data_IF_985253324153
#
_entry.id   IF_985253324153
#
_cell.length_a   1.000
_cell.length_b   1.000
_cell.length_c   1.000
_cell.angle_alpha   90.00
_cell.angle_beta   90.00
_cell.angle_gamma   90.00
#
_symmetry.space_group_name_H-M   'P 1'
#
loop_
_entity.id
_entity.type
_entity.pdbx_description
1 polymer ?
#
# COMPACT_ATOMS: atom_id res chain seq x y z
N UNK A 1 -6.45 -18.77 27.33
CA UNK A 1 -5.89 -17.68 27.55
C UNK A 1 -5.25 -16.97 26.11
N UNK A 2 -5.16 -15.72 25.74
CA UNK A 2 -4.93 -14.98 24.22
C UNK A 2 -3.35 -15.09 24.65
N UNK A 3 -2.39 -15.89 23.75
CA UNK A 3 -0.82 -15.86 23.51
C UNK A 3 -0.65 -14.01 24.16
N UNK A 4 0.33 -13.44 24.77
CA UNK A 4 0.45 -12.26 24.72
C UNK A 4 1.07 -11.79 23.65
N UNK A 5 0.30 -10.89 22.82
CA UNK A 5 0.65 -10.01 21.73
C UNK A 5 2.35 -9.46 22.15
N UNK A 6 2.70 -10.30 20.87
CA UNK A 6 4.35 -9.94 20.75
C UNK A 6 4.32 -8.53 20.71
N UNK A 7 5.45 -7.84 21.58
CA UNK A 7 5.19 -6.18 21.18
C UNK A 7 6.02 -6.31 19.57
N UNK A 8 4.79 -5.48 19.00
CA UNK A 8 4.74 -4.87 17.87
C UNK A 8 5.85 -3.58 17.19
N UNK A 9 6.41 -2.89 18.65
CA UNK A 9 6.98 -2.08 18.28
C UNK A 9 7.96 -1.63 19.48
N UNK A 10 8.92 -1.22 19.02
CA UNK A 10 10.17 -0.93 20.06
C UNK A 10 10.59 0.43 19.80
N UNK A 11 11.59 0.97 20.41
CA UNK A 11 12.25 2.05 20.67
C UNK A 11 13.57 1.40 19.39
N UNK A 12 13.63 2.20 18.72
CA UNK A 12 14.94 2.46 17.69
C UNK A 12 16.19 3.29 18.43
N UNK A 13 17.34 2.52 18.94
CA UNK A 13 18.82 2.90 19.32
C UNK A 13 19.10 4.10 18.07
N UNK A 14 18.77 4.25 17.38
CA UNK A 14 19.25 5.04 16.45
C UNK A 14 18.73 6.71 16.75
N UNK A 15 17.14 6.89 16.33
CA UNK A 15 16.80 7.87 16.85
C UNK A 15 15.85 8.41 17.46
N UNK A 16 15.76 7.64 18.84
CA UNK A 16 14.87 7.10 20.18
C UNK A 16 13.13 7.34 19.72
N UNK A 17 13.25 6.82 18.23
CA UNK A 17 11.80 6.69 18.04
C UNK A 17 10.83 5.46 17.89
N UNK A 18 10.17 5.28 18.44
CA UNK A 18 9.02 3.98 17.97
C UNK A 18 9.48 3.36 16.10
N UNK A 19 9.73 2.14 16.37
CA UNK A 19 9.63 1.39 14.98
C UNK A 19 8.85 0.02 15.25
N UNK A 20 9.06 -0.26 13.99
CA UNK A 20 7.77 -2.07 14.14
C UNK A 20 8.84 -2.58 14.63
N UNK A 21 8.21 -4.16 14.53
CA UNK A 21 9.10 -5.38 14.44
C UNK A 21 8.25 -6.31 14.02
N UNK A 22 8.49 -6.69 12.98
CA UNK A 22 8.19 -7.42 12.06
C UNK A 22 8.56 -8.79 11.63
N UNK A 23 7.94 -9.43 10.90
CA UNK A 23 8.39 -10.78 10.02
C UNK A 23 9.18 -10.26 8.90
N UNK A 24 10.33 -11.31 8.28
CA UNK A 24 11.26 -11.19 7.21
C UNK A 24 10.34 -11.33 6.08
N UNK A 25 8.98 -11.78 6.22
CA UNK A 25 8.27 -12.24 4.95
C UNK A 25 6.98 -10.91 4.32
N UNK A 26 7.79 -10.73 2.95
CA UNK A 26 7.36 -10.23 1.73
C UNK A 26 7.52 -8.26 1.87
N UNK A 27 8.21 -8.28 2.91
CA UNK A 27 8.52 -6.60 2.87
C UNK A 27 9.17 -5.91 2.44
N UNK A 28 10.45 -6.83 1.52
CA UNK A 28 11.11 -6.75 0.30
C UNK A 28 10.64 -6.38 -0.54
N UNK A 29 9.63 -7.26 -1.19
CA UNK A 29 9.08 -7.60 -2.41
C UNK A 29 8.42 -6.32 -2.73
N UNK A 30 7.19 -5.83 -2.18
CA UNK A 30 6.88 -4.78 -2.14
C UNK A 30 7.32 -3.80 -2.32
N UNK A 31 8.25 -3.54 -1.24
CA UNK A 31 8.92 -2.21 -1.15
C UNK A 31 9.63 -2.29 -2.21
N UNK A 32 10.72 -3.15 -3.22
CA UNK A 32 11.20 -3.68 -4.50
C UNK A 32 10.31 -3.06 -5.33
N UNK A 33 9.38 -3.71 -5.85
CA UNK A 33 8.25 -3.09 -6.35
C UNK A 33 7.48 -1.91 -6.79
N UNK A 34 7.30 -1.34 -5.38
CA UNK A 34 7.40 0.15 -5.12
C UNK A 34 8.15 1.06 -6.19
N UNK A 35 9.35 1.09 -5.58
CA UNK A 35 10.65 1.63 -5.93
C UNK A 35 10.81 1.40 -7.37
N UNK A 36 10.78 0.14 -7.62
CA UNK A 36 10.73 0.35 -9.38
C UNK A 36 9.68 0.81 -10.11
N UNK A 37 8.49 0.85 -9.82
CA UNK A 37 7.57 1.58 -10.58
C UNK A 37 7.70 3.61 -10.13
N UNK A 38 8.24 3.66 -9.20
CA UNK A 38 8.63 5.04 -8.73
C UNK A 38 9.41 5.46 -9.72
N UNK A 39 10.53 4.36 -9.89
CA UNK A 39 11.69 4.82 -10.91
C UNK A 39 10.95 4.87 -12.27
N UNK A 40 10.43 3.78 -12.81
CA UNK A 40 10.19 3.86 -14.14
C UNK A 40 8.76 4.80 -14.67
N UNK A 41 8.01 5.42 -14.05
CA UNK A 41 7.20 6.67 -13.50
C UNK A 41 8.12 7.86 -13.83
N UNK A 42 9.32 7.85 -13.27
CA UNK A 42 9.89 9.18 -13.20
C UNK A 42 10.03 10.35 -14.24
N UNK A 43 9.92 9.79 -15.51
CA UNK A 43 9.53 10.65 -16.43
C UNK A 43 8.79 11.06 -16.86
N UNK A 44 7.26 10.56 -16.55
CA UNK A 44 6.12 11.19 -16.59
C UNK A 44 6.04 12.11 -15.19
N UNK A 45 6.42 11.75 -14.64
CA UNK A 45 6.20 12.49 -13.24
C UNK A 45 7.45 13.97 -13.25
N UNK A 46 8.74 13.96 -13.62
CA UNK A 46 9.51 15.17 -13.73
C UNK A 46 8.58 15.99 -15.25
N UNK A 47 7.65 15.34 -16.26
CA UNK A 47 6.79 16.12 -17.64
C UNK A 47 5.99 16.97 -16.56
N UNK A 48 4.68 16.06 -15.96
CA UNK A 48 4.09 16.99 -15.35
C UNK A 48 4.10 17.79 -13.85
N UNK A 49 5.50 17.63 -13.19
CA UNK A 49 6.49 18.68 -12.74
C UNK A 49 6.90 20.06 -12.92
N UNK A 50 7.67 19.98 -14.16
CA UNK A 50 8.47 20.80 -14.74
C UNK A 50 7.37 21.60 -16.20
N UNK A 51 7.22 20.62 -16.76
CA UNK A 51 6.19 21.31 -18.61
C UNK A 51 5.34 21.52 -17.75
N UNK A 52 4.00 20.79 -17.27
CA UNK A 52 2.81 21.33 -16.95
C UNK A 52 2.57 21.82 -15.45
N UNK A 53 3.53 22.73 -14.50
CA UNK A 53 3.15 22.99 -13.33
C UNK A 53 2.61 21.93 -12.44
N UNK A 54 2.28 21.14 -12.16
CA UNK A 54 1.48 20.33 -11.89
C UNK A 54 2.34 19.61 -10.63
N UNK A 55 2.01 19.73 -9.61
CA UNK A 55 2.88 19.22 -8.25
C UNK A 55 2.63 17.36 -8.28
N UNK A 56 3.46 16.67 -8.17
CA UNK A 56 2.71 14.91 -8.39
C UNK A 56 3.14 14.79 -6.62
N UNK A 57 2.91 14.01 -6.01
CA UNK A 57 2.03 13.36 -5.06
C UNK A 57 2.44 11.73 -4.57
N UNK A 58 2.66 11.69 -3.27
CA UNK A 58 2.73 10.61 -3.23
C UNK A 58 1.93 10.20 -1.87
N UNK A 59 1.40 9.25 -1.30
CA UNK A 59 -0.15 8.64 -0.31
C UNK A 59 0.09 7.51 0.30
N UNK A 60 0.27 7.46 1.60
CA UNK A 60 0.30 5.89 2.36
C UNK A 60 -0.53 6.41 3.86
N UNK A 61 -1.52 5.94 3.54
CA UNK A 61 -2.37 6.11 4.66
C UNK A 61 -2.49 4.71 5.68
N UNK A 62 -1.61 4.36 5.75
CA UNK A 62 -0.95 3.00 6.76
C UNK A 62 0.57 3.15 6.90
N UNK A 63 0.68 4.08 6.90
CA UNK A 63 2.61 4.67 7.15
C UNK A 63 3.16 4.24 7.81
N UNK A 64 2.75 3.67 9.54
CA UNK A 64 3.19 2.91 10.27
C UNK A 64 4.24 3.88 10.84
N UNK A 65 5.38 3.37 11.54
CA UNK A 65 7.09 4.20 12.12
C UNK A 65 7.23 4.65 11.58
N UNK A 66 7.45 3.88 9.85
CA UNK A 66 8.39 4.66 8.46
C UNK A 66 10.00 3.89 8.93
N UNK A 67 10.07 3.01 9.80
CA UNK A 67 11.21 2.25 10.24
C UNK A 67 10.98 0.96 10.94
N UNK A 68 11.51 -0.40 10.18
CA UNK A 68 10.80 -1.85 10.91
C UNK A 68 12.33 -1.95 11.18
N UNK A 69 12.40 -3.11 12.56
CA UNK A 69 13.37 -4.16 12.52
C UNK A 69 12.77 -5.87 11.88
N UNK A 70 13.22 -6.15 11.45
CA UNK A 70 12.75 -7.97 10.82
C UNK A 70 13.29 -8.98 11.86
N UNK A 71 12.64 -9.73 12.40
CA UNK A 71 12.46 -10.43 13.46
C UNK A 71 13.64 -11.38 13.56
N UNK A 72 13.78 -11.88 12.30
CA UNK A 72 14.60 -13.39 12.24
C UNK A 72 15.78 -12.69 12.08
N UNK A 73 16.12 -11.56 11.39
CA UNK A 73 17.29 -11.60 10.78
C UNK A 73 18.18 -10.39 11.70
N UNK A 74 17.47 -9.46 12.46
CA UNK A 74 17.72 -8.20 12.92
C UNK A 74 17.95 -7.07 12.11
N UNK A 75 17.67 -7.44 10.70
CA UNK A 75 17.95 -6.21 9.64
C UNK A 75 16.90 -4.99 10.33
N UNK A 76 17.49 -3.77 10.10
CA UNK A 76 16.12 -2.64 9.56
C UNK A 76 16.30 -2.42 8.53
N UNK A 77 14.64 -2.19 8.33
CA UNK A 77 14.24 -1.72 6.97
C UNK A 77 13.91 -0.65 6.97
N UNK A 78 13.96 0.25 6.31
CA UNK A 78 13.06 1.72 6.29
C UNK A 78 11.40 1.02 5.48
N UNK A 79 10.36 2.04 6.65
CA UNK A 79 9.25 2.20 6.18
C UNK A 79 8.55 2.43 4.44
N UNK A 80 7.38 2.26 3.53
CA UNK A 80 6.78 2.62 2.69
C UNK A 80 7.16 3.91 2.33
N UNK A 81 6.88 4.78 2.77
CA UNK A 81 7.19 6.04 2.80
C UNK A 81 8.66 6.73 2.74
N UNK A 82 9.41 5.87 3.42
CA UNK A 82 10.97 6.57 3.55
C UNK A 82 11.48 5.59 2.45
N UNK A 83 10.61 4.80 2.13
CA UNK A 83 11.50 4.16 1.14
C UNK A 83 10.94 4.86 -0.09
N UNK A 84 9.93 5.32 -0.64
CA UNK A 84 9.48 6.40 -1.51
C UNK A 84 10.07 7.23 -1.79
N UNK A 85 9.96 8.15 -0.38
CA UNK A 85 10.87 9.14 -0.54
C UNK A 85 12.52 8.92 -1.19
N UNK A 86 13.31 8.38 -0.46
CA UNK A 86 14.84 7.85 -1.04
C UNK A 86 14.77 7.42 -2.67
N UNK A 87 13.67 6.85 -2.86
CA UNK A 87 13.59 6.29 -4.27
C UNK A 87 13.25 7.35 -5.05
N UNK A 88 12.72 8.35 -4.97
CA UNK A 88 12.09 9.66 -5.72
C UNK A 88 13.21 10.40 -5.68
N UNK A 89 13.64 10.85 -4.67
CA UNK A 89 14.95 11.84 -4.44
C UNK A 89 16.23 11.58 -5.76
N UNK A 90 16.05 10.15 -5.62
CA UNK A 90 17.10 9.54 -6.99
C UNK A 90 17.27 9.99 -8.31
N UNK A 91 15.63 10.44 -8.35
CA UNK A 91 15.15 10.14 -9.46
C UNK A 91 14.79 11.21 -9.98
N UNK A 92 13.58 11.93 -9.45
CA UNK A 92 12.58 12.56 -9.48
C UNK A 92 11.54 12.72 -8.57
N UNK A 93 11.30 13.52 -7.70
CA UNK A 93 11.30 13.51 -6.24
C UNK A 93 9.42 13.82 -6.63
N UNK A 94 8.69 13.63 -5.60
CA UNK A 94 7.13 13.86 -5.28
C UNK A 94 7.20 14.82 -4.46
N UNK A 95 6.23 16.22 -5.23
CA UNK A 95 6.68 17.30 -4.26
C UNK A 95 5.60 17.33 -3.36
N UNK A 96 4.11 16.67 -2.98
CA UNK A 96 4.04 16.41 -1.98
C UNK A 96 4.11 14.66 -1.64
N UNK A 97 4.26 14.96 0.03
CA UNK A 97 3.60 13.53 0.95
C UNK A 97 2.48 13.32 1.58
N UNK A 98 1.23 12.69 1.39
CA UNK A 98 0.41 12.69 2.70
C UNK A 98 0.84 11.26 2.84
N UNK A 99 0.77 11.27 4.54
CA UNK A 99 0.77 9.72 5.31
C UNK A 99 0.04 10.14 6.15
N UNK A 100 -0.54 8.81 6.56
CA UNK A 100 -1.73 8.73 7.54
C UNK A 100 -1.53 7.64 8.64
N UNK A 101 -1.79 7.42 9.86
CA UNK A 101 -1.91 6.61 11.11
C UNK A 101 -2.79 6.85 12.18
N UNK A 102 -3.07 5.60 12.55
CA UNK A 102 -4.00 5.75 13.20
C UNK A 102 -3.82 5.79 15.02
N UNK A 103 -1.92 5.59 14.79
CA UNK A 103 -1.15 6.05 15.83
C UNK A 103 -0.57 6.99 15.90
N UNK A 104 -0.74 8.24 17.13
CA UNK A 104 -0.23 9.51 16.47
C UNK A 104 1.42 9.45 16.92
N UNK A 105 2.26 8.25 17.60
CA UNK A 105 3.25 8.26 17.75
C UNK A 105 4.09 7.47 16.68
N UNK A 106 3.54 6.63 16.27
CA UNK A 106 4.24 6.00 14.71
C UNK A 106 4.02 7.00 13.44
N UNK A 107 2.90 7.55 13.56
CA UNK A 107 2.47 8.91 12.27
C UNK A 107 3.56 10.08 12.87
N UNK A 108 4.31 10.76 14.14
CA UNK A 108 5.32 11.46 14.84
C UNK A 108 6.29 10.77 13.94
N UNK A 109 6.63 9.51 14.88
CA UNK A 109 8.01 8.93 13.66
C UNK A 109 8.55 8.66 12.42
N UNK A 110 7.06 8.97 11.63
CA UNK A 110 6.86 8.38 10.25
C UNK A 110 7.50 9.72 9.84
N UNK A 111 7.03 10.94 9.94
CA UNK A 111 7.05 12.32 9.89
C UNK A 111 8.22 12.88 9.98
N UNK A 112 9.30 12.75 11.39
CA UNK A 112 10.59 12.54 11.95
C UNK A 112 11.68 11.99 10.31
N UNK A 113 11.44 11.09 10.09
CA UNK A 113 12.26 10.29 9.49
C UNK A 113 12.23 10.85 7.83
N UNK A 114 10.90 11.04 7.58
CA UNK A 114 10.80 11.35 6.07
C UNK A 114 11.61 13.48 5.85
N UNK A 115 11.51 13.89 7.16
CA UNK A 115 12.06 14.91 7.20
C UNK A 115 13.67 14.98 7.46
N UNK A 116 13.96 13.84 7.97
CA UNK A 116 15.76 13.54 7.99
C UNK A 116 16.27 13.00 6.66
N UNK A 117 15.33 12.57 5.64
CA UNK A 117 15.76 12.19 4.31
C UNK A 117 15.26 13.05 3.48
N UNK A 118 14.97 14.42 3.77
CA UNK A 118 15.16 15.60 2.41
C UNK A 118 14.20 16.17 2.42
N UNK A 119 12.78 15.75 3.08
CA UNK A 119 11.23 15.65 2.65
C UNK A 119 10.48 16.95 3.58
N UNK A 120 10.29 17.83 3.27
CA UNK A 120 10.12 19.04 3.49
C UNK A 120 8.19 19.57 3.43
N UNK A 121 7.61 18.86 2.41
CA UNK A 121 6.22 19.19 2.00
C UNK A 121 5.65 18.31 2.35
N UNK A 122 4.88 17.55 3.58
CA UNK A 122 4.23 16.62 4.37
C UNK A 122 2.99 17.16 4.86
N UNK A 123 1.87 16.27 4.66
CA UNK A 123 0.82 16.11 4.96
C UNK A 123 0.86 14.76 5.84
N UNK A 124 0.71 14.92 7.49
CA UNK A 124 0.66 14.24 8.12
C UNK A 124 -1.27 14.52 8.97
N UNK A 125 -1.75 13.30 8.94
CA UNK A 125 -3.13 12.69 9.02
C UNK A 125 -3.10 11.82 9.93
N UNK A 126 -3.61 11.97 11.31
CA UNK A 126 -3.93 11.03 12.40
C UNK A 126 -4.87 11.08 12.56
N UNK A 127 -5.40 9.54 12.47
CA UNK A 127 -6.72 8.83 12.56
C UNK A 127 -6.85 7.72 11.55
N UNK A 128 -7.81 6.84 11.08
CA UNK A 128 -8.47 5.57 10.65
C UNK A 128 -8.28 6.13 9.15
N UNK A 129 -8.10 5.19 8.01
CA UNK A 129 -7.75 5.57 6.53
C UNK A 129 -9.10 6.39 6.06
N UNK A 130 -10.46 5.43 6.89
CA UNK A 130 -11.53 6.27 6.16
C UNK A 130 -11.78 7.46 6.89
N UNK A 131 -11.40 8.21 7.97
CA UNK A 131 -11.27 9.31 7.83
C UNK A 131 -10.20 10.64 7.63
N UNK A 132 -9.31 9.80 7.34
CA UNK A 132 -8.06 10.60 6.68
C UNK A 132 -8.10 10.62 4.76
N UNK A 133 -8.67 9.54 4.59
CA UNK A 133 -8.55 9.67 2.92
C UNK A 133 -9.05 10.68 2.32
N UNK A 134 -10.20 11.51 2.93
CA UNK A 134 -10.97 12.97 2.44
C UNK A 134 -9.65 14.19 2.54
N UNK A 135 -9.09 14.40 3.88
CA UNK A 135 -8.68 15.29 3.86
C UNK A 135 -7.02 15.24 2.61
N UNK A 136 -6.69 13.75 2.64
CA UNK A 136 -5.72 13.45 2.05
C UNK A 136 -5.65 13.79 0.62
N UNK A 137 -6.96 13.39 -0.17
CA UNK A 137 -6.79 13.62 -1.77
C UNK A 137 -6.88 15.26 -1.83
N UNK A 138 -7.70 16.10 -0.97
CA UNK A 138 -7.59 17.61 -0.66
C UNK A 138 -6.16 18.04 -1.00
N UNK A 139 -5.40 17.64 -0.07
CA UNK A 139 -3.91 17.86 0.59
C UNK A 139 -2.93 17.83 -0.92
N UNK A 140 -3.98 16.91 -2.22
CA UNK A 140 -3.07 16.67 -3.28
C UNK A 140 -3.44 18.04 -4.33
N UNK A 141 -2.71 18.03 -5.44
CA UNK A 141 -2.70 18.57 -6.12
C UNK A 141 -3.97 18.33 -7.69
N UNK A 142 -5.11 18.53 -7.68
CA UNK A 142 -6.34 17.55 -8.42
C UNK A 142 -5.46 17.44 -9.99
N UNK A 143 -5.02 18.01 -10.15
CA UNK A 143 -4.54 18.03 -11.81
C UNK A 143 -3.01 16.91 -11.69
N UNK A 144 -2.26 17.07 -10.57
CA UNK A 144 -1.01 16.00 -10.38
C UNK A 144 -1.05 14.92 -10.94
N UNK A 145 0.29 14.29 -11.12
CA UNK A 145 0.19 12.45 -11.20
C UNK A 145 0.68 11.90 -9.54
N UNK A 146 -0.28 10.96 -9.34
CA UNK A 146 -0.14 10.72 -7.64
C UNK A 146 -0.05 9.12 -8.02
N UNK A 147 0.43 9.07 -6.80
CA UNK A 147 0.76 7.22 -6.23
C UNK A 147 0.08 6.99 -5.26
N UNK A 148 -0.33 6.21 -4.83
CA UNK A 148 -1.19 5.58 -3.17
C UNK A 148 -0.57 3.93 -3.10
N UNK A 149 -0.18 3.91 -2.05
CA UNK A 149 0.80 2.80 -1.82
C UNK A 149 -0.37 2.24 -0.66
N UNK A 150 -1.15 1.27 -0.76
CA UNK A 150 -2.07 0.89 0.33
C UNK A 150 -1.55 -0.51 0.80
N UNK A 151 -1.30 -0.35 2.05
CA UNK A 151 -0.50 -1.76 2.97
C UNK A 151 -1.21 -1.70 4.11
N UNK A 152 -2.70 -1.94 4.78
CA UNK A 152 -3.40 -2.42 5.53
C UNK A 152 -2.08 -3.19 6.62
N UNK A 153 -2.52 -3.28 7.64
CA UNK A 153 -2.34 -3.68 9.13
C UNK A 153 -2.83 -5.44 8.83
N UNK A 154 -3.34 -5.68 8.32
CA UNK A 154 -4.04 -6.76 8.46
C UNK A 154 -5.41 -6.74 6.91
N UNK A 155 -6.34 -7.74 6.89
CA UNK A 155 -7.05 -8.07 6.01
C UNK A 155 -8.99 -6.93 6.10
N UNK A 156 -8.00 -5.49 6.57
CA UNK A 156 -9.25 -4.45 7.03
C UNK A 156 -9.11 -3.39 6.24
N UNK A 157 -8.92 -3.81 4.59
CA UNK A 157 -9.31 -2.49 3.44
C UNK A 157 -10.12 -2.23 3.25
N UNK A 158 -10.99 -1.14 3.72
CA UNK A 158 -12.08 -0.51 3.14
C UNK A 158 -12.33 -0.19 1.68
N UNK A 159 -13.36 -0.29 1.29
CA UNK A 159 -13.41 -0.17 -0.41
C UNK A 159 -13.49 1.37 -0.48
N UNK A 160 -13.78 2.14 0.18
CA UNK A 160 -14.79 3.88 0.35
C UNK A 160 -13.16 4.50 0.20
N UNK A 161 -11.89 3.68 0.88
CA UNK A 161 -11.06 4.09 1.14
C UNK A 161 -10.28 4.20 -0.66
N UNK A 162 -10.36 3.45 -1.35
CA UNK A 162 -9.90 2.87 -2.44
C UNK A 162 -10.80 3.86 -3.40
N UNK A 163 -12.25 4.14 -3.60
CA UNK A 163 -13.20 5.15 -3.76
C UNK A 163 -12.30 6.15 -3.66
N UNK A 164 -12.38 6.81 -2.71
CA UNK A 164 -12.16 8.15 -2.62
C UNK A 164 -11.15 8.55 -2.89
N UNK A 165 -9.69 7.68 -3.09
CA UNK A 165 -8.19 7.96 -3.48
C UNK A 165 -8.75 8.03 -5.31
N UNK A 166 -9.84 7.38 -6.11
CA UNK A 166 -9.78 7.01 -6.84
C UNK A 166 -10.38 8.47 -7.68
N UNK A 167 -11.04 9.01 -6.76
CA UNK A 167 -11.86 10.75 -7.48
C UNK A 167 -10.76 11.60 -7.59
N UNK A 168 -9.27 11.49 -7.58
CA UNK A 168 -8.29 11.94 -8.42
C UNK A 168 -8.20 11.34 -9.58
N UNK A 169 -8.60 11.87 -10.77
CA UNK A 169 -8.16 11.37 -12.40
C UNK A 169 -6.43 10.95 -12.32
N UNK A 170 -5.68 11.23 -12.04
CA UNK A 170 -4.59 10.53 -12.01
C UNK A 170 -3.96 10.43 -10.94
N UNK A 171 -4.69 8.84 -9.99
CA UNK A 171 -4.56 8.69 -8.79
C UNK A 171 -3.82 7.06 -9.43
N UNK A 172 -2.72 6.62 -9.57
CA UNK A 172 -2.57 5.33 -9.55
C UNK A 172 -2.40 4.50 -7.96
N UNK A 173 -2.51 3.74 -8.23
CA UNK A 173 -3.03 2.72 -6.92
C UNK A 173 -1.95 1.30 -6.58
N UNK A 174 -1.11 1.58 -5.43
CA UNK A 174 -0.55 0.20 -5.80
C UNK A 174 -0.73 -0.60 -4.35
N UNK A 175 -1.60 -1.85 -4.66
CA UNK A 175 -2.87 -2.10 -3.11
C UNK A 175 -1.87 -3.79 -2.91
N UNK A 176 -1.81 -3.99 -1.45
CA UNK A 176 -1.35 -4.47 -0.91
C UNK A 176 -3.06 -5.84 -0.48
N UNK A 177 -3.40 -7.35 -0.85
CA UNK A 177 -4.32 -7.44 -0.51
C UNK A 177 -4.13 -8.86 -0.20
N UNK A 178 -4.72 -8.53 1.62
CA UNK A 178 -3.72 -9.58 2.68
C UNK A 178 -4.27 -11.24 2.47
N UNK A 179 -4.04 -11.98 1.12
CA UNK A 179 -4.73 -13.04 0.97
C UNK A 179 -4.66 -14.03 2.16
N UNK A 180 -3.55 -14.35 3.06
CA UNK A 180 -3.32 -14.83 4.09
C UNK A 180 -4.93 -14.81 5.43
N UNK A 181 -4.25 -13.36 6.03
CA UNK A 181 -5.34 -12.74 6.84
C UNK A 181 -6.58 -12.94 6.54
N UNK A 182 -7.32 -12.64 5.23
CA UNK A 182 -8.26 -13.13 4.64
C UNK A 182 -8.71 -14.23 4.83
N UNK A 183 -7.91 -15.18 4.27
CA UNK A 183 -7.93 -16.76 4.23
C UNK A 183 -8.15 -17.20 5.71
N UNK A 184 -7.35 -16.46 6.92
CA UNK A 184 -8.05 -16.65 7.98
C UNK A 184 -9.33 -16.79 8.54
N UNK A 185 -9.91 -15.18 8.54
CA UNK A 185 -10.62 -14.66 9.02
C UNK A 185 -11.97 -14.40 8.10
N UNK A 186 -12.00 -14.64 7.23
CA UNK A 186 -12.94 -14.99 6.56
C UNK A 186 -14.31 -15.35 6.57
N UNK A 187 -14.38 -16.48 7.39
CA UNK A 187 -15.93 -16.36 8.40
C UNK A 187 -16.17 -15.33 9.21
N UNK A 188 -15.03 -14.92 9.96
CA UNK A 188 -15.41 -14.02 11.21
C UNK A 188 -15.95 -12.62 10.41
N UNK A 189 -15.12 -12.24 8.48
CA UNK A 189 -15.32 -11.04 8.57
C UNK A 189 -16.44 -10.97 7.73
N UNK A 190 -17.56 -12.02 7.51
CA UNK A 190 -18.43 -12.12 6.42
C UNK A 190 -19.77 -12.17 7.95
N UNK A 191 -19.79 -12.22 9.13
CA UNK A 191 -20.22 -12.07 10.31
C UNK A 191 -20.48 -10.63 11.23
N UNK A 192 -19.32 -9.69 11.15
CA UNK A 192 -18.44 -8.77 11.45
C UNK A 192 -18.91 -7.28 10.95
N UNK A 193 -18.90 -7.50 9.36
CA UNK A 193 -19.84 -6.49 8.17
C UNK A 193 -17.87 -6.41 8.00
N UNK A 194 -16.91 -6.64 8.59
CA UNK A 194 -15.67 -6.39 7.02
C UNK A 194 -15.64 -6.96 5.94
N UNK A 195 -16.23 -7.71 5.87
CA UNK A 195 -16.64 -8.16 4.44
C UNK A 195 -16.99 -6.99 3.37
N UNK A 196 -18.48 -6.74 4.07
CA UNK A 196 -18.82 -5.41 3.09
C UNK A 196 -18.50 -4.15 3.09
N UNK A 197 -17.54 -3.78 4.17
CA UNK A 197 -16.25 -3.11 3.87
C UNK A 197 -15.44 -2.93 2.82
N UNK A 198 -15.03 -4.14 2.73
CA UNK A 198 -14.02 -4.79 2.42
C UNK A 198 -14.31 -4.62 0.42
N UNK A 199 -15.34 -5.49 0.01
CA UNK A 199 -15.79 -6.06 -0.86
C UNK A 199 -17.27 -5.97 -1.00
N UNK A 200 -18.09 -4.49 -1.35
CA UNK A 200 -19.32 -4.39 -1.19
C UNK A 200 -20.17 -5.06 -1.83
N UNK A 201 -21.44 -5.77 -1.65
CA UNK A 201 -22.29 -6.64 -2.64
C UNK A 201 -21.60 -8.12 -2.75
N UNK A 202 -20.90 -8.38 -1.88
CA UNK A 202 -20.02 -9.59 -2.05
C UNK A 202 -20.88 -10.42 -1.90
N UNK A 203 -22.14 -10.41 -1.32
CA UNK A 203 -23.07 -11.92 -1.00
C UNK A 203 -23.42 -12.33 -2.67
N UNK A 204 -23.40 -11.39 -3.63
CA UNK A 204 -24.00 -11.99 -5.00
C UNK A 204 -23.06 -12.95 -5.21
N UNK A 205 -21.75 -13.21 -5.06
CA UNK A 205 -20.48 -13.81 -6.00
C UNK A 205 -20.09 -15.35 -4.92
N UNK A 206 -20.61 -15.03 -3.41
CA UNK A 206 -20.42 -16.30 -2.34
C UNK A 206 -21.46 -17.06 -1.55
N UNK A 207 -21.44 -18.19 -2.06
CA UNK A 207 -21.98 -19.18 -1.74
C UNK A 207 -21.83 -20.53 -0.69
N UNK A 208 -23.02 -20.51 0.15
CA UNK A 208 -22.56 -21.77 1.89
C UNK A 208 -21.53 -23.05 0.86
N UNK A 209 -22.57 -23.14 -0.27
CA UNK A 209 -21.53 -24.78 -1.25
C UNK A 209 -20.08 -24.20 -1.22
N UNK A 210 -19.70 -23.11 -1.71
CA UNK A 210 -18.22 -23.24 -2.02
C UNK A 210 -17.30 -23.39 -0.69
N UNK A 211 -16.37 -24.02 -1.20
CA UNK A 211 -14.70 -24.33 -0.61
C UNK A 211 -14.38 -23.10 -0.32
N UNK A 212 -13.54 -22.91 0.62
CA UNK A 212 -12.76 -21.51 1.45
C UNK A 212 -12.15 -20.72 0.05
N UNK A 213 -11.28 -21.76 -0.71
CA UNK A 213 -10.60 -21.35 -1.70
C UNK A 213 -11.50 -20.32 -2.56
N UNK A 214 -12.56 -21.21 -2.78
CA UNK A 214 -13.11 -20.98 -4.05
C UNK A 214 -13.80 -19.31 -3.89
N UNK A 215 -14.28 -19.43 -2.47
CA UNK A 215 -15.23 -18.39 -1.42
C UNK A 215 -14.23 -16.85 -1.34
N UNK A 216 -13.22 -16.82 -1.22
CA UNK A 216 -11.93 -15.79 -1.11
C UNK A 216 -11.25 -15.88 -2.62
N UNK A 217 -11.46 -16.82 -3.79
CA UNK A 217 -10.97 -16.08 -5.28
C UNK A 217 -12.84 -15.53 -5.94
N UNK A 218 -13.65 -15.59 -5.41
CA UNK A 218 -15.16 -15.11 -5.44
C UNK A 218 -15.22 -13.80 -5.24
N UNK A 219 -14.15 -13.60 -3.81
CA UNK A 219 -14.87 -11.75 -3.61
C UNK A 219 -13.30 -11.48 -3.68
N UNK A 220 -12.57 -11.94 -3.83
CA UNK A 220 -11.09 -11.12 -4.87
C UNK A 220 -11.37 -10.37 -5.94
N UNK A 221 -12.80 -11.92 -7.40
CA UNK A 221 -12.56 -11.20 -8.70
C UNK A 221 -13.78 -10.09 -8.06
N UNK A 222 -14.87 -10.36 -7.33
CA UNK A 222 -15.92 -9.11 -7.05
C UNK A 222 -14.84 -7.83 -6.25
N UNK A 223 -14.53 -7.68 -6.05
CA UNK A 223 -13.41 -6.70 -5.30
C UNK A 223 -12.74 -6.46 -6.67
N UNK A 224 -11.69 -6.77 -7.57
CA UNK A 224 -11.45 -6.16 -8.68
C UNK A 224 -11.97 -5.67 -9.51
N UNK A 225 -13.72 -6.43 -9.78
CA UNK A 225 -14.53 -6.14 -10.69
C UNK A 225 -15.26 -4.67 -10.26
N UNK A 226 -15.10 -4.26 -8.80
CA UNK A 226 -15.77 -3.20 -8.33
C UNK A 226 -14.65 -1.92 -8.60
N UNK A 227 -12.93 -2.04 -8.72
CA UNK A 227 -12.21 -1.23 -9.30
C UNK A 227 -12.73 -1.07 -10.43
N UNK A 228 -12.94 -1.83 -11.38
CA UNK A 228 -12.73 -1.93 -12.78
C UNK A 228 -14.26 -0.80 -13.13
N UNK A 229 -15.49 -1.54 -12.62
CA UNK A 229 -16.88 -0.86 -13.06
C UNK A 229 -16.77 0.60 -12.34
N UNK A 230 -16.60 0.49 -11.01
CA UNK A 230 -16.88 1.35 -10.17
C UNK A 230 -15.81 2.62 -10.57
N UNK A 231 -14.62 2.44 -10.61
CA UNK A 231 -13.74 3.08 -10.50
C UNK A 231 -13.20 3.39 -12.01
N UNK A 232 -13.84 2.98 -12.85
CA UNK A 232 -12.80 2.83 -14.28
C UNK A 232 -11.40 2.42 -14.38
N UNK A 233 -10.76 1.65 -13.32
CA UNK A 233 -9.19 1.44 -13.28
C UNK A 233 -9.02 0.19 -13.90
N UNK A 234 -7.95 0.63 -15.13
CA UNK A 234 -7.25 -0.34 -15.54
C UNK A 234 -6.64 -1.42 -14.84
N UNK A 235 -7.36 -2.40 -13.87
CA UNK A 235 -6.37 -3.35 -13.20
C UNK A 235 -5.48 -4.52 -13.56
N UNK A 236 -4.37 -4.28 -13.38
CA UNK A 236 -3.57 -5.29 -14.17
C UNK A 236 -4.00 -6.52 -13.82
N UNK A 237 -3.93 -7.03 -15.39
CA UNK A 237 -4.03 -8.81 -14.94
C UNK A 237 -2.64 -9.43 -14.23
N UNK A 238 -1.53 -9.13 -14.68
CA UNK A 238 -0.60 -9.47 -13.43
C UNK A 238 -0.49 -8.89 -11.86
N UNK A 239 -1.31 -9.45 -11.45
CA UNK A 239 -0.97 -9.66 -9.71
C UNK A 239 0.27 -10.43 -9.82
N UNK A 240 0.96 -10.03 -8.50
CA UNK A 240 2.18 -9.90 -7.92
C UNK A 240 2.11 -10.75 -6.92
N UNK A 241 2.07 -12.13 -6.85
CA UNK A 241 1.78 -13.11 -5.63
C UNK A 241 2.53 -13.48 -4.97
N UNK A 242 2.48 -12.95 -3.90
CA UNK A 242 3.67 -13.09 -2.69
C UNK A 242 3.30 -14.50 -2.02
N UNK A 243 4.56 -15.38 -2.24
CA UNK A 243 4.59 -16.35 -1.11
C UNK A 243 5.70 -16.79 -0.01
N UNK A 244 5.34 -17.30 1.16
CA UNK A 244 5.94 -17.64 2.29
C UNK A 244 6.89 -18.74 2.14
N UNK A 245 7.69 -18.90 3.38
CA UNK A 245 8.31 -20.88 3.13
C UNK A 245 7.89 -22.03 2.51
N UNK A 246 6.53 -21.99 3.08
CA UNK A 246 6.13 -23.37 2.92
C UNK A 246 5.23 -23.06 1.36
N UNK A 247 5.11 -22.62 0.62
CA UNK A 247 4.72 -21.82 -0.47
C UNK A 247 3.48 -21.19 -0.73
N UNK A 248 2.95 -20.76 0.49
CA UNK A 248 1.49 -20.53 0.98
C UNK A 248 1.54 -18.75 0.84
N UNK A 249 0.33 -18.61 0.16
CA UNK A 249 0.69 -17.10 -0.33
C UNK A 249 -0.13 -16.52 0.55
N UNK A 250 0.61 -14.96 0.84
CA UNK A 250 0.76 -14.16 2.14
C UNK A 250 0.00 -12.90 1.60
N UNK A 251 0.05 -12.72 0.84
CA UNK A 251 -0.65 -11.18 -0.07
C UNK A 251 -0.44 -11.43 -1.15
N UNK A 252 -1.29 -10.51 -2.64
CA UNK A 252 -0.88 -10.71 -3.52
C UNK A 252 -1.38 -8.38 -4.30
N UNK A 253 -0.58 -8.26 -4.32
CA UNK A 253 0.22 -7.04 -4.79
C UNK A 253 -0.61 -6.44 -6.44
N UNK A 254 -1.48 -5.64 -6.11
CA UNK A 254 -2.73 -5.57 -7.35
C UNK A 254 -2.31 -3.91 -7.47
N UNK A 255 -1.93 -3.29 -8.42
CA UNK A 255 -1.94 -2.58 -9.40
C UNK A 255 -3.12 -1.97 -10.19
N UNK A 256 -3.76 -0.85 -9.75
CA UNK A 256 -4.61 0.17 -10.64
C UNK A 256 -4.20 1.41 -11.23
N UNK A 257 -4.56 1.54 -12.39
CA UNK A 257 -4.14 2.98 -13.11
C UNK A 257 -5.37 3.37 -14.14
N UNK A 258 -5.72 4.29 -14.24
CA UNK A 258 -7.00 4.97 -15.29
C UNK A 258 -6.35 5.00 -16.60
N UNK A 259 -4.47 4.93 -16.80
CA UNK A 259 -3.71 5.04 -17.71
C UNK A 259 -3.03 4.23 -18.33
N UNK A 260 -2.89 3.79 -19.89
CA UNK A 260 -2.08 2.93 -20.19
C UNK A 260 -0.78 2.75 -20.09
N UNK A 261 0.28 3.88 -19.54
CA UNK A 261 1.52 4.19 -19.36
C UNK A 261 1.33 3.15 -17.93
N UNK A 262 0.67 3.54 -17.29
CA UNK A 262 0.53 2.77 -15.76
C UNK A 262 0.37 1.04 -15.70
N UNK A 263 -0.37 1.04 -16.53
CA UNK A 263 -0.43 -0.44 -16.58
C UNK A 263 0.56 -1.04 -17.64
N UNK A 264 1.35 -0.38 -18.14
CA UNK A 264 2.47 -0.73 -19.32
C UNK A 264 3.93 -0.87 -18.13
N UNK A 265 3.77 0.27 -17.35
CA UNK A 265 4.87 -0.31 -16.64
C UNK A 265 4.99 -1.24 -15.28
N UNK A 266 4.04 -1.12 -15.04
CA UNK A 266 3.36 -2.13 -13.82
C UNK A 266 3.52 -3.52 -14.37
N UNK A 267 2.88 -4.35 -15.87
CA UNK A 267 3.44 -4.95 -16.28
C UNK A 267 4.87 -5.78 -16.16
N UNK A 268 5.76 -4.64 -16.75
CA UNK A 268 7.09 -5.27 -16.61
C UNK A 268 8.07 -5.53 -15.08
N UNK A 269 7.22 -4.67 -14.58
CA UNK A 269 7.76 -4.39 -13.21
C UNK A 269 7.19 -5.85 -12.31
N UNK A 270 5.91 -6.10 -12.27
CA UNK A 270 5.43 -7.73 -11.95
C UNK A 270 6.46 -8.60 -12.54
N UNK A 271 6.76 -8.70 -13.69
CA UNK A 271 7.19 -9.88 -14.17
C UNK A 271 8.71 -10.18 -14.27
N UNK A 272 9.42 -8.89 -13.45
CA UNK A 272 10.70 -9.22 -12.87
C UNK A 272 10.42 -10.18 -11.67
N UNK A 273 11.31 -11.46 -11.85
CA UNK A 273 11.43 -11.94 -11.04
C UNK A 273 12.19 -11.39 -9.69
N UNK A 274 12.00 -12.06 -8.34
CA UNK A 274 12.67 -11.61 -7.09
C UNK A 274 14.36 -11.14 -7.84
N UNK A 275 14.98 -10.46 -7.54
CA UNK A 275 16.44 -10.08 -8.24
C UNK A 275 16.71 -10.75 -6.37
N UNK A 276 17.39 -12.10 -6.62
CA UNK A 276 18.01 -11.86 -5.60
C UNK A 276 19.24 -11.11 -5.41
N UNK A 277 19.35 -10.42 -4.57
CA UNK A 277 20.77 -10.21 -4.38
C UNK A 277 21.45 -10.65 -4.15
N UNK A 278 22.55 -9.79 -5.62
CA UNK A 278 24.04 -10.16 -5.82
C UNK A 278 24.70 -9.38 -4.35
N UNK A 279 24.93 -10.63 -3.23
CA UNK A 279 25.88 -10.51 -2.18
C UNK A 279 27.30 -9.47 -2.50
#
# INVERSE_FOLDING_TARGET
MAKPKKDQYEIDPVDGLKRGVIGAWGVEDKHERMQKYIFASHAARRKFWREYGKETGFVDLYCGPGRARIRETNVVADGSAVVAAKRSEACTPFQRYVIADIDKELLAACESRLRAVGVSNICALCGPAEETVRPAINALHKGGLNLAFIDPFNANLPFSVIETLGELNRMDQLIHFSVMDYRRNLSTMMQDGRLDSLAPGWQKVVSKTMGVDEQRNAVFFHWKGLLESKLRYKVSDTIVRVRGPNRAEIYWLVFASRHDLGGKLWREIANLGPQRGLI
#
